data_IF_904159191143
#
_entry.id   IF_904159191143
#
_cell.length_a   1.000
_cell.length_b   1.000
_cell.length_c   1.000
_cell.angle_alpha   90.00
_cell.angle_beta   90.00
_cell.angle_gamma   90.00
#
_symmetry.space_group_name_H-M   'P 1'
#
loop_
_entity.id
_entity.type
_entity.pdbx_description
1 polymer ?
#
# COMPACT_ATOMS: atom_id res chain seq x y z
N UNK A 1 4.42 8.40 5.61
CA UNK A 1 3.58 8.14 4.02
C UNK A 1 3.14 9.54 3.51
N UNK A 2 2.69 10.44 3.80
CA UNK A 2 1.61 11.54 3.90
C UNK A 2 2.56 12.59 2.59
N UNK A 3 3.85 12.41 2.51
CA UNK A 3 4.65 12.62 1.19
C UNK A 3 4.06 12.03 -0.40
N UNK A 4 4.59 10.86 0.38
CA UNK A 4 3.96 9.88 -1.13
C UNK A 4 2.73 10.18 -1.60
N UNK A 5 1.80 9.81 -0.69
CA UNK A 5 0.15 9.95 -0.82
C UNK A 5 0.14 11.43 -1.49
N UNK A 6 0.48 12.18 -1.07
CA UNK A 6 0.34 13.84 -1.53
C UNK A 6 1.25 13.56 -2.92
N UNK A 7 2.41 13.55 -3.66
CA UNK A 7 2.77 13.09 -4.75
C UNK A 7 2.14 12.13 -5.55
N UNK A 8 1.65 11.28 -5.48
CA UNK A 8 0.69 10.38 -6.55
C UNK A 8 -0.22 11.39 -6.72
N UNK A 9 -1.58 11.63 -5.40
CA UNK A 9 -2.42 12.26 -6.16
C UNK A 9 -2.07 13.30 -7.13
N UNK A 10 -0.82 14.30 -6.67
CA UNK A 10 -0.34 15.45 -7.81
C UNK A 10 -0.22 15.11 -9.11
N UNK A 11 0.54 13.96 -9.37
CA UNK A 11 0.99 13.53 -10.02
C UNK A 11 0.15 13.12 -10.90
N UNK A 12 -0.42 11.72 -10.57
CA UNK A 12 -1.93 10.51 -11.42
C UNK A 12 -2.73 11.35 -11.92
N UNK A 13 -2.93 12.62 -10.44
CA UNK A 13 -4.50 13.44 -11.05
C UNK A 13 -4.30 14.19 -12.19
N UNK A 14 -3.30 14.44 -12.66
CA UNK A 14 -3.30 15.16 -13.65
C UNK A 14 -3.28 14.83 -15.20
N UNK A 15 -3.23 13.74 -14.54
CA UNK A 15 -3.51 12.45 -16.46
C UNK A 15 -4.53 12.31 -16.05
N UNK A 16 -5.60 11.96 -14.92
CA UNK A 16 -6.77 11.63 -15.14
C UNK A 16 -7.65 12.60 -14.62
N UNK A 17 -7.33 13.55 -15.05
CA UNK A 17 -7.98 14.82 -14.78
C UNK A 17 -8.56 15.17 -13.07
N UNK A 18 -8.19 14.36 -12.34
CA UNK A 18 -8.77 14.29 -11.05
C UNK A 18 -8.10 15.73 -10.23
N UNK A 19 -9.41 16.30 -9.72
CA UNK A 19 -8.49 17.62 -8.57
C UNK A 19 -8.88 16.96 -7.38
N UNK A 20 -7.81 17.63 -6.34
CA UNK A 20 -7.97 17.21 -4.85
C UNK A 20 -7.31 16.41 -4.36
N UNK A 21 -7.92 15.76 -3.39
CA UNK A 21 -7.16 14.29 -2.63
C UNK A 21 -7.51 13.12 -3.42
N UNK A 22 -6.82 12.08 -3.60
CA UNK A 22 -7.41 10.47 -4.03
C UNK A 22 -7.86 10.03 -2.61
N UNK A 23 -7.15 9.99 -1.23
CA UNK A 23 -7.32 8.81 -0.50
C UNK A 23 -8.06 9.41 0.13
N UNK A 24 -9.49 8.62 0.37
CA UNK A 24 -10.26 9.33 1.22
C UNK A 24 -9.90 8.90 3.06
N UNK A 25 -8.70 8.22 3.42
CA UNK A 25 -8.50 8.24 4.74
C UNK A 25 -6.77 8.23 4.89
N UNK A 26 -6.23 9.17 6.06
CA UNK A 26 -5.16 9.12 6.56
C UNK A 26 -4.09 7.44 6.24
N UNK A 27 -2.81 7.67 6.12
CA UNK A 27 -1.84 6.15 5.71
C UNK A 27 -2.38 5.48 7.24
N UNK A 28 -2.30 4.18 7.41
CA UNK A 28 -2.17 3.24 8.68
C UNK A 28 -1.11 2.22 8.17
N UNK A 29 -0.29 1.83 9.08
CA UNK A 29 0.77 0.78 9.15
C UNK A 29 -0.34 0.11 10.34
N UNK A 30 -0.80 -0.95 10.50
CA UNK A 30 -1.29 -2.06 11.18
C UNK A 30 -0.44 -2.85 11.11
N UNK A 31 0.04 -3.17 12.60
CA UNK A 31 1.44 -4.43 12.86
C UNK A 31 0.70 -6.06 12.34
N UNK A 32 1.68 -6.12 12.06
CA UNK A 32 1.46 -7.67 11.71
C UNK A 32 2.50 -8.65 13.02
N UNK A 33 1.62 -9.46 13.54
CA UNK A 33 2.09 -9.62 14.67
C UNK A 33 2.94 -11.32 14.70
N UNK A 34 2.65 -12.15 13.64
CA UNK A 34 3.19 -13.46 13.34
C UNK A 34 3.46 -13.81 11.78
N UNK A 35 4.13 -14.87 11.60
CA UNK A 35 4.11 -15.16 10.07
C UNK A 35 3.16 -15.78 9.69
N UNK A 36 1.98 -16.41 9.84
CA UNK A 36 0.71 -16.94 9.64
C UNK A 36 0.26 -15.70 9.09
N UNK A 37 -0.38 -14.38 9.79
CA UNK A 37 -0.42 -13.31 9.76
C UNK A 37 -0.02 -12.57 8.59
N UNK A 38 1.55 -12.47 8.76
CA UNK A 38 2.03 -12.13 7.35
C UNK A 38 1.91 -12.92 5.90
N UNK A 39 1.94 -14.20 5.85
CA UNK A 39 1.71 -14.96 4.93
C UNK A 39 0.45 -14.37 4.33
N UNK A 40 -0.83 -14.56 4.92
CA UNK A 40 -2.40 -14.06 5.13
C UNK A 40 -2.56 -12.82 4.45
N UNK A 41 -1.62 -11.97 4.42
CA UNK A 41 -1.56 -10.74 4.16
C UNK A 41 -0.83 -10.55 2.61
N UNK A 42 0.06 -11.32 2.38
CA UNK A 42 0.79 -11.98 0.96
C UNK A 42 -0.62 -11.96 0.31
N UNK A 43 -1.12 -13.21 0.35
CA UNK A 43 -2.50 -13.72 0.32
C UNK A 43 -3.86 -12.72 -0.14
N UNK A 44 -4.05 -12.31 1.09
CA UNK A 44 -5.02 -11.01 0.53
C UNK A 44 -4.76 -10.07 -0.79
N UNK A 45 -3.36 -9.72 -0.52
CA UNK A 45 -2.73 -8.66 -1.45
C UNK A 45 -2.83 -9.44 -3.47
N UNK A 46 -2.61 -10.86 -3.31
CA UNK A 46 -2.57 -11.35 -4.91
C UNK A 46 -3.50 -11.54 -4.90
N UNK A 47 -4.51 -12.06 -3.76
CA UNK A 47 -6.15 -12.41 -4.43
C UNK A 47 -6.99 -11.32 -5.27
N UNK A 48 -6.41 -10.45 -4.76
CA UNK A 48 -7.47 -9.04 -5.13
C UNK A 48 -8.45 -8.85 -6.76
N UNK A 49 -7.45 -9.02 -7.28
CA UNK A 49 -8.10 -9.36 -8.82
C UNK A 49 -9.62 -10.53 -9.08
N UNK A 50 -9.49 -11.17 -8.26
CA UNK A 50 -9.72 -12.12 -7.94
C UNK A 50 -11.59 -12.39 -7.44
N UNK A 51 -10.66 -11.85 -5.92
CA UNK A 51 -11.78 -11.74 -5.08
C UNK A 51 -12.86 -10.93 -4.95
N UNK A 52 -12.46 -9.76 -6.14
CA UNK A 52 -13.43 -8.65 -6.58
C UNK A 52 -13.78 -8.85 -7.62
N UNK A 53 -13.93 -10.03 -8.46
CA UNK A 53 -14.72 -10.88 -9.54
C UNK A 53 -14.05 -9.76 -10.61
N UNK A 54 -12.98 -9.21 -10.24
CA UNK A 54 -12.59 -8.51 -11.49
C UNK A 54 -12.23 -9.69 -12.76
N UNK A 55 -11.14 -10.63 -12.29
CA UNK A 55 -10.24 -11.59 -13.26
C UNK A 55 -10.75 -12.92 -12.44
N UNK A 56 -10.34 -13.86 -13.43
CA UNK A 56 -11.07 -15.59 -13.17
C UNK A 56 -9.70 -15.48 -12.19
N UNK A 57 -8.23 -15.45 -12.84
CA UNK A 57 -6.98 -15.59 -12.13
C UNK A 57 -6.26 -14.71 -11.54
N UNK A 58 -5.55 -14.68 -10.63
CA UNK A 58 -4.51 -13.84 -10.24
C UNK A 58 -3.18 -13.00 -11.12
N UNK A 59 -2.75 -14.19 -12.20
CA UNK A 59 -2.31 -13.63 -13.03
C UNK A 59 -2.50 -12.72 -14.33
N UNK A 60 -4.18 -12.35 -14.38
CA UNK A 60 -4.63 -11.81 -15.30
C UNK A 60 -4.98 -10.85 -14.93
N UNK A 61 -4.64 -10.28 -13.65
CA UNK A 61 -4.79 -8.61 -12.58
C UNK A 61 -4.24 -7.84 -13.86
N UNK A 62 -5.38 -6.46 -14.04
CA UNK A 62 -4.43 -6.11 -15.55
C UNK A 62 -3.50 -4.76 -14.78
N UNK A 63 -3.83 -4.59 -12.92
CA UNK A 63 -3.03 -3.56 -12.07
C UNK A 63 -1.53 -3.95 -11.83
N UNK A 64 -0.96 -3.09 -11.02
CA UNK A 64 0.55 -3.35 -10.35
C UNK A 64 0.36 -4.62 -9.51
N UNK A 65 0.91 -5.37 -9.78
CA UNK A 65 0.83 -6.81 -9.19
C UNK A 65 2.46 -7.11 -9.15
N UNK A 66 3.17 -7.38 -8.09
CA UNK A 66 4.46 -8.43 -7.85
C UNK A 66 4.67 -9.50 -8.11
N UNK A 67 3.40 -10.26 -8.29
CA UNK A 67 3.34 -11.85 -8.91
C UNK A 67 4.48 -12.15 -9.69
N UNK A 68 4.90 -11.28 -10.98
CA UNK A 68 5.88 -11.75 -12.03
C UNK A 68 7.64 -12.02 -10.94
N UNK A 69 7.52 -11.19 -10.42
CA UNK A 69 8.93 -11.25 -9.71
C UNK A 69 8.85 -12.33 -8.37
N UNK A 70 7.16 -12.33 -8.07
CA UNK A 70 7.10 -13.59 -6.80
C UNK A 70 7.20 -15.29 -7.29
N UNK A 71 7.14 -15.71 -8.53
CA UNK A 71 6.89 -16.58 -9.46
C UNK A 71 8.68 -16.77 -10.92
N UNK A 72 8.66 -15.72 -11.15
CA UNK A 72 9.76 -15.96 -12.35
C UNK A 72 10.88 -15.22 -11.94
N UNK A 73 12.36 -15.47 -12.60
CA UNK A 73 13.45 -14.79 -12.65
C UNK A 73 13.72 -13.08 -13.09
N UNK A 74 12.47 -12.94 -13.69
CA UNK A 74 12.50 -11.83 -15.00
C UNK A 74 12.70 -10.25 -13.94
N UNK A 75 13.17 -9.37 -13.98
CA UNK A 75 13.61 -8.48 -13.85
C UNK A 75 12.55 -7.56 -14.55
N UNK A 76 11.33 -6.82 -13.69
CA UNK A 76 10.82 -5.67 -13.86
C UNK A 76 11.68 -4.32 -13.85
N UNK A 77 11.72 -3.86 -15.25
CA UNK A 77 12.49 -2.44 -15.24
C UNK A 77 10.83 -1.60 -14.98
N UNK A 78 11.31 -0.37 -14.47
CA UNK A 78 10.37 0.73 -14.60
C UNK A 78 10.71 1.71 -14.80
N UNK A 79 10.12 2.82 -15.50
CA UNK A 79 10.63 4.20 -15.41
C UNK A 79 10.64 5.23 -14.74
N UNK A 80 12.00 5.88 -13.81
CA UNK A 80 11.93 6.25 -12.86
C UNK A 80 12.20 8.15 -13.84
N UNK A 81 10.85 8.74 -13.16
CA UNK A 81 11.06 9.94 -13.98
C UNK A 81 12.33 10.96 -12.77
N UNK A 82 12.88 11.57 -13.75
CA UNK A 82 14.59 12.01 -12.94
C UNK A 82 14.02 13.78 -13.27
N UNK A 83 13.05 14.73 -11.87
CA UNK A 83 12.33 15.62 -11.86
C UNK A 83 13.74 16.57 -11.97
N UNK A 84 15.38 16.25 -11.21
CA UNK A 84 15.88 16.80 -10.80
C UNK A 84 16.66 17.23 -12.28
N UNK A 85 16.99 16.47 -12.98
CA UNK A 85 17.24 16.66 -14.66
C UNK A 85 16.75 17.10 -15.23
N UNK A 86 15.27 17.05 -15.45
CA UNK A 86 14.14 18.09 -15.78
C UNK A 86 14.19 19.33 -15.71
N UNK A 87 14.39 19.78 -14.25
CA UNK A 87 14.30 20.90 -13.87
C UNK A 87 15.72 21.84 -13.51
N UNK A 88 16.75 21.13 -14.17
CA UNK A 88 17.93 22.24 -14.40
C UNK A 88 18.01 22.34 -15.87
N UNK A 89 17.24 21.66 -16.55
CA UNK A 89 17.40 22.31 -18.27
C UNK A 89 16.14 23.18 -19.04
N UNK A 90 15.15 23.71 -17.79
CA UNK A 90 14.31 24.48 -17.84
C UNK A 90 14.82 25.50 -17.93
N UNK A 91 15.79 26.04 -17.64
CA UNK A 91 16.58 27.54 -18.09
C UNK A 91 17.34 27.91 -19.30
N UNK A 92 17.35 26.57 -20.15
CA UNK A 92 18.68 26.76 -21.28
C UNK A 92 17.83 27.04 -22.83
N UNK A 93 16.81 27.76 -23.08
CA UNK A 93 16.37 28.39 -24.03
C UNK A 93 15.81 27.64 -25.11
N UNK A 94 16.13 25.66 -24.80
CA UNK A 94 15.59 24.65 -25.82
C UNK A 94 14.34 24.55 -25.44
N UNK A 95 13.58 24.54 -25.82
CA UNK A 95 12.29 24.13 -26.39
C UNK A 95 11.17 22.80 -25.35
N UNK A 96 11.54 23.33 -24.06
CA UNK A 96 10.59 22.14 -22.73
C UNK A 96 9.03 22.70 -23.26
N UNK A 97 8.77 23.81 -23.81
CA UNK A 97 7.19 23.93 -24.33
C UNK A 97 6.75 23.08 -24.99
N UNK A 98 7.17 21.83 -25.47
CA UNK A 98 6.54 20.56 -26.29
C UNK A 98 6.19 19.12 -25.30
N UNK A 99 6.93 19.25 -24.62
CA UNK A 99 7.35 17.91 -24.22
C UNK A 99 6.86 17.45 -23.45
N UNK A 100 6.12 16.46 -23.33
CA UNK A 100 5.22 16.16 -21.71
C UNK A 100 6.43 15.93 -20.77
N UNK A 101 4.99 16.00 -19.13
CA UNK A 101 5.87 15.76 -18.20
C UNK A 101 6.24 14.27 -18.20
N UNK A 102 6.35 13.41 -18.47
CA UNK A 102 6.83 12.00 -19.24
C UNK A 102 7.63 11.73 -19.87
N UNK A 103 8.17 12.34 -20.57
CA UNK A 103 9.05 12.34 -21.46
C UNK A 103 9.93 11.70 -21.66
N UNK A 104 10.22 10.22 -22.29
CA UNK A 104 11.43 9.41 -22.36
C UNK A 104 12.99 9.98 -22.12
N UNK A 105 13.32 10.65 -22.77
CA UNK A 105 14.45 11.68 -22.22
C UNK A 105 14.86 11.45 -20.36
N UNK A 106 13.57 11.96 -19.77
CA UNK A 106 13.56 12.11 -18.83
C UNK A 106 13.49 10.34 -17.95
N UNK A 107 12.77 9.83 -18.44
CA UNK A 107 13.29 8.84 -17.99
C UNK A 107 14.15 7.73 -17.55
N UNK A 108 14.79 7.28 -16.49
CA UNK A 108 15.89 6.14 -16.29
C UNK A 108 15.15 5.14 -15.56
N UNK A 109 15.68 4.01 -16.15
CA UNK A 109 15.02 1.98 -15.89
C UNK A 109 15.79 2.51 -14.78
N UNK A 110 14.71 1.98 -13.91
CA UNK A 110 15.07 1.26 -12.29
C UNK A 110 14.43 -0.03 -11.92
N UNK A 111 14.93 -1.07 -11.75
CA UNK A 111 14.67 -2.31 -11.22
C UNK A 111 13.86 -2.22 -9.78
N UNK A 112 12.61 -2.90 -9.99
CA UNK A 112 12.17 -3.41 -8.86
C UNK A 112 12.40 -4.83 -8.24
N UNK A 113 13.08 -4.75 -7.48
CA UNK A 113 13.31 -5.49 -6.44
C UNK A 113 12.45 -5.98 -5.03
N UNK A 114 11.79 -7.50 -5.08
CA UNK A 114 11.05 -7.66 -4.23
C UNK A 114 11.72 -8.69 -3.17
N UNK A 115 11.58 -7.88 -1.87
CA UNK A 115 12.66 -8.95 -0.70
C UNK A 115 12.01 -10.13 -0.54
N UNK A 116 12.13 -11.17 -0.14
CA UNK A 116 11.40 -12.19 0.57
C UNK A 116 10.69 -11.73 1.75
N UNK A 117 9.42 -12.60 1.96
CA UNK A 117 8.99 -12.72 3.47
C UNK A 117 10.05 -12.59 4.69
N UNK A 118 10.19 -12.06 5.64
CA UNK A 118 10.80 -12.59 7.07
C UNK A 118 10.80 -14.17 7.00
N UNK A 119 9.99 -14.77 7.15
CA UNK A 119 9.38 -15.73 7.55
C UNK A 119 10.11 -16.84 6.56
N UNK A 120 10.24 -16.45 5.07
CA UNK A 120 10.88 -16.71 3.96
C UNK A 120 12.47 -17.18 3.66
N UNK A 121 13.07 -16.09 4.67
CA UNK A 121 14.56 -15.86 3.98
C UNK A 121 15.14 -16.77 4.12
N UNK A 122 15.12 -18.33 4.83
CA UNK A 122 15.60 -19.12 4.57
C UNK A 122 15.15 -20.10 3.56
N UNK A 123 14.37 -19.52 2.33
CA UNK A 123 13.64 -20.65 1.79
C UNK A 123 14.56 -20.44 0.56
N UNK A 124 14.40 -21.67 -0.56
CA UNK A 124 14.83 -21.70 -1.84
C UNK A 124 14.39 -20.32 -2.88
N UNK A 125 14.46 -20.37 -3.83
CA UNK A 125 13.59 -19.70 -4.64
C UNK A 125 12.81 -20.47 -5.15
N UNK A 126 12.58 -21.81 -5.40
CA UNK A 126 11.69 -23.09 -5.74
C UNK A 126 10.64 -23.06 -4.45
N UNK A 127 11.18 -22.89 -3.46
CA UNK A 127 9.94 -23.05 -2.55
C UNK A 127 9.24 -21.70 -2.20
N UNK A 128 10.33 -20.72 -2.24
CA UNK A 128 9.02 -19.37 -1.99
C UNK A 128 8.18 -19.55 -3.46
N UNK A 129 8.53 -20.03 -4.61
CA UNK A 129 7.48 -19.98 -5.84
C UNK A 129 6.41 -21.10 -5.32
N UNK A 130 6.83 -22.09 -4.92
CA UNK A 130 5.88 -23.21 -4.51
C UNK A 130 4.93 -22.79 -3.90
N UNK A 131 5.35 -21.73 -2.82
CA UNK A 131 4.37 -21.39 -1.63
C UNK A 131 3.60 -20.21 -2.29
N UNK A 132 4.02 -19.84 -3.17
CA UNK A 132 3.05 -18.68 -3.84
C UNK A 132 2.16 -19.56 -4.74
N UNK A 133 2.56 -20.44 -5.83
CA UNK A 133 1.58 -21.08 -6.22
C UNK A 133 0.28 -22.16 -5.24
N UNK A 134 0.85 -22.38 -3.88
CA UNK A 134 -0.37 -23.04 -3.41
C UNK A 134 -1.52 -21.75 -2.91
N UNK A 135 -0.80 -20.73 -2.62
CA UNK A 135 -1.85 -19.08 -2.38
C UNK A 135 -2.39 -19.02 -3.53
N UNK A 136 -2.20 -19.26 -4.34
CA UNK A 136 -3.10 -18.46 -5.42
C UNK A 136 -4.37 -19.86 -5.86
N UNK A 137 -4.00 -21.09 -6.21
CA UNK A 137 -4.45 -22.44 -6.10
C UNK A 137 -5.82 -22.14 -5.18
N UNK A 138 -5.77 -21.85 -4.02
CA UNK A 138 -6.53 -21.70 -3.11
C UNK A 138 -7.17 -20.86 -3.31
N UNK A 139 -6.77 -19.21 -3.51
CA UNK A 139 -7.68 -18.17 -3.91
C UNK A 139 -8.82 -18.42 -5.08
N UNK A 140 -8.02 -18.93 -6.07
CA UNK A 140 -8.87 -19.15 -7.08
C UNK A 140 -9.76 -19.86 -7.01
N UNK A 141 -9.46 -21.19 -6.64
CA UNK A 141 -10.40 -22.35 -6.18
C UNK A 141 -11.26 -21.90 -5.12
N UNK A 142 -11.27 -20.35 -4.17
CA UNK A 142 -12.36 -20.18 -3.50
C UNK A 142 -13.26 -19.27 -4.07
N UNK A 143 -12.65 -18.20 -4.94
CA UNK A 143 -13.54 -17.64 -6.04
C UNK A 143 -14.56 -18.43 -6.99
N UNK A 144 -14.04 -19.65 -7.31
CA UNK A 144 -14.62 -20.02 -8.56
C UNK A 144 -15.89 -20.64 -7.65
N UNK A 145 -15.71 -21.12 -6.32
CA UNK A 145 -16.73 -21.86 -5.36
C UNK A 145 -17.90 -20.66 -5.05
N UNK A 146 -17.19 -19.51 -5.28
CA UNK A 146 -18.44 -18.59 -4.72
C UNK A 146 -18.69 -18.25 -6.38
N UNK A 147 -18.77 -18.63 -7.35
CA UNK A 147 -19.72 -18.44 -8.71
C UNK A 147 -20.25 -17.22 -8.88
N UNK A 148 -19.20 -16.27 -9.12
CA UNK A 148 -19.66 -14.96 -9.52
C UNK A 148 -18.55 -14.68 -11.06
N UNK A 149 -19.37 -13.79 -11.62
CA UNK A 149 -18.55 -13.98 -13.26
C UNK A 149 -17.92 -12.97 -13.32
N UNK A 150 -16.06 -13.33 -13.26
CA UNK A 150 -15.49 -12.34 -13.73
C UNK A 150 -15.73 -10.76 -14.44
N UNK A 151 -15.46 -9.87 -14.36
CA UNK A 151 -15.61 -8.45 -15.88
C UNK A 151 -14.76 -8.78 -16.49
N UNK A 152 -13.81 -9.67 -16.62
CA UNK A 152 -12.56 -9.20 -17.49
C UNK A 152 -11.13 -8.44 -17.51
N UNK A 153 -9.88 -8.60 -17.32
CA UNK A 153 -8.83 -7.21 -17.43
C UNK A 153 -9.51 -6.30 -18.45
N UNK A 154 -9.69 -6.48 -19.90
CA UNK A 154 -9.89 -5.48 -20.71
C UNK A 154 -11.10 -4.34 -20.30
N UNK A 155 -12.26 -4.76 -19.61
CA UNK A 155 -13.33 -4.35 -18.94
C UNK A 155 -12.88 -3.55 -17.74
N UNK A 156 -12.00 -3.85 -17.20
CA UNK A 156 -11.41 -3.69 -15.72
C UNK A 156 -10.86 -2.07 -15.94
N UNK A 157 -9.76 -2.37 -17.05
CA UNK A 157 -8.74 -1.35 -17.78
C UNK A 157 -9.63 0.18 -18.57
N UNK A 158 -11.00 -0.49 -19.02
CA UNK A 158 -12.14 0.23 -19.55
C UNK A 158 -12.59 1.32 -19.03
N UNK A 159 -12.63 1.01 -16.84
CA UNK A 159 -13.27 1.74 -16.32
C UNK A 159 -12.62 3.32 -16.13
N UNK A 160 -13.80 4.34 -16.25
CA UNK A 160 -13.59 5.53 -15.93
C UNK A 160 -12.94 6.07 -15.01
N UNK A 161 -11.68 6.50 -14.46
CA UNK A 161 -11.48 7.00 -13.06
C UNK A 161 -12.25 7.55 -11.92
N UNK A 162 -13.06 8.91 -12.65
CA UNK A 162 -14.12 9.31 -12.26
C UNK A 162 -14.86 8.48 -11.68
N UNK A 163 -15.08 7.01 -12.21
CA UNK A 163 -16.70 6.63 -11.84
C UNK A 163 -16.53 6.13 -9.97
N UNK A 164 -17.79 6.76 -9.96
CA UNK A 164 -17.63 6.59 -8.09
C UNK A 164 -18.94 5.35 -7.72
N UNK A 165 -18.60 4.17 -6.79
CA UNK A 165 -19.84 3.73 -6.44
C UNK A 165 -20.75 4.06 -5.82
N UNK A 166 -22.07 3.73 -5.97
CA UNK A 166 -23.36 4.01 -5.31
C UNK A 166 -22.95 4.00 -3.34
N UNK A 167 -22.11 2.81 -3.57
CA UNK A 167 -22.38 2.76 -2.31
C UNK A 167 -20.73 1.86 -1.63
N UNK A 168 -20.67 2.38 -0.61
CA UNK A 168 -18.86 2.23 -0.06
C UNK A 168 -19.31 1.64 1.09
N UNK A 169 -18.51 0.58 1.12
CA UNK A 169 -18.62 -0.27 2.32
C UNK A 169 -17.39 0.34 3.61
N UNK A 170 -18.19 0.89 4.61
CA UNK A 170 -17.03 1.35 5.78
C UNK A 170 -17.44 0.77 6.73
N UNK A 171 -16.04 0.35 6.81
CA UNK A 171 -15.63 -0.50 8.38
C UNK A 171 -14.13 0.06 9.10
N UNK A 172 -14.15 0.27 10.62
CA UNK A 172 -13.20 0.69 11.03
C UNK A 172 -11.92 -0.15 10.53
N UNK A 173 -10.58 0.27 10.95
CA UNK A 173 -9.29 -0.46 10.90
C UNK A 173 -9.15 -1.21 11.50
N UNK A 174 -8.26 -2.31 11.16
CA UNK A 174 -7.82 -3.41 12.54
C UNK A 174 -7.18 -2.76 13.38
N UNK A 175 -6.51 -3.53 14.52
CA UNK A 175 -6.32 -2.79 15.43
C UNK A 175 -4.56 -3.48 14.80
N UNK A 176 -4.39 -4.63 14.34
CA UNK A 176 -3.20 -5.36 14.00
C UNK A 176 -3.61 -6.73 13.29
N UNK A 177 -2.69 -7.04 12.88
CA UNK A 177 -3.20 -8.84 11.84
C UNK A 177 -2.42 -9.74 12.91
N UNK A 178 -2.51 -10.61 12.86
CA UNK A 178 -2.44 -11.96 13.94
C UNK A 178 -3.43 -13.08 13.46
N UNK A 179 -2.69 -14.42 13.44
CA UNK A 179 -3.38 -15.52 13.05
C UNK A 179 -4.40 -15.89 14.16
N UNK A 180 -4.42 -15.41 15.63
CA UNK A 180 -4.79 -16.03 16.76
C UNK A 180 -5.36 -14.68 16.88
N UNK A 181 -7.00 -15.41 17.93
CA UNK A 181 -7.43 -14.31 18.73
C UNK A 181 -6.89 -13.82 20.09
N UNK A 182 -5.88 -14.22 21.08
CA UNK A 182 -5.10 -13.87 21.83
C UNK A 182 -4.16 -13.30 21.54
N UNK A 183 -3.72 -12.55 20.25
CA UNK A 183 -2.70 -12.49 19.66
C UNK A 183 -2.96 -10.94 19.50
N UNK A 184 -3.98 -10.66 18.64
CA UNK A 184 -4.91 -9.21 19.24
C UNK A 184 -5.92 -8.76 20.44
N UNK A 185 -6.10 -9.71 21.06
CA UNK A 185 -6.33 -9.32 22.23
C UNK A 185 -5.34 -8.70 23.22
N UNK A 186 -3.57 -9.56 23.44
CA UNK A 186 -3.02 -8.41 24.14
C UNK A 186 -2.16 -7.85 23.37
N UNK A 187 -2.30 -7.39 21.60
CA UNK A 187 -2.03 -6.12 21.11
C UNK A 187 -3.10 -4.74 21.67
N UNK A 188 -4.55 -5.61 22.44
CA UNK A 188 -4.98 -4.33 22.50
C UNK A 188 -4.88 -3.91 23.75
N UNK A 189 -4.86 -4.87 24.62
CA UNK A 189 -4.51 -4.41 26.44
C UNK A 189 -3.25 -3.93 26.24
N UNK A 190 -1.97 -3.94 25.36
CA UNK A 190 -0.44 -3.21 24.92
C UNK A 190 -0.87 -1.55 24.44
N UNK A 191 -2.07 -1.69 23.33
CA UNK A 191 -2.10 -0.59 23.24
C UNK A 191 -3.23 0.13 24.29
N UNK A 192 -3.98 -0.02 24.71
CA UNK A 192 -5.18 0.64 25.88
C UNK A 192 -3.80 0.96 26.96
N UNK A 193 -2.95 0.35 27.50
CA UNK A 193 -1.87 0.44 28.38
C UNK A 193 -1.29 2.17 28.37
N UNK A 194 -0.60 2.12 26.93
CA UNK A 194 -0.40 2.96 26.06
C UNK A 194 -0.93 4.19 25.75
N UNK A 195 -1.80 4.04 25.71
CA UNK A 195 -2.65 5.05 25.56
C UNK A 195 -2.80 5.48 26.58
N UNK A 196 -3.28 4.94 27.97
CA UNK A 196 -3.52 5.70 28.71
C UNK A 196 -2.17 6.45 29.78
N UNK A 197 -1.27 5.84 29.74
CA UNK A 197 0.57 6.45 30.12
C UNK A 197 0.58 8.09 28.82
N UNK A 198 -0.19 7.48 27.78
CA UNK A 198 0.45 8.96 26.32
C UNK A 198 -0.64 9.92 26.92
N UNK A 199 -2.12 9.84 27.54
CA UNK A 199 -3.12 10.47 28.22
C UNK A 199 -2.45 11.43 29.19
N UNK A 200 -2.17 10.79 30.37
CA UNK A 200 -1.43 11.17 31.70
C UNK A 200 -0.45 12.42 31.26
N UNK A 201 0.55 11.65 30.15
CA UNK A 201 1.54 12.80 30.16
C UNK A 201 1.32 13.54 29.14
N UNK A 202 0.19 13.47 28.29
CA UNK A 202 -0.48 14.90 27.04
C UNK A 202 -1.41 15.96 28.71
N UNK A 203 -2.24 14.90 29.89
CA UNK A 203 -2.90 15.94 30.31
C UNK A 203 -1.39 17.33 31.06
N UNK A 204 -0.79 16.30 31.56
CA UNK A 204 0.52 17.02 32.37
C UNK A 204 1.10 18.38 31.30
N UNK A 205 1.55 17.85 29.84
CA UNK A 205 2.10 18.50 29.26
C UNK A 205 0.93 20.05 28.97
N UNK A 206 -0.74 19.57 28.87
CA UNK A 206 -1.24 20.99 28.65
C UNK A 206 -1.16 22.07 29.69
N UNK A 207 -0.88 21.37 30.76
CA UNK A 207 -0.88 22.37 31.81
C UNK A 207 0.61 22.79 32.20
N UNK A 208 1.13 23.38 31.08
CA UNK A 208 2.96 23.41 31.42
C UNK A 208 3.69 22.62 31.93
N UNK A 209 3.72 21.29 32.04
CA UNK A 209 4.55 20.22 32.13
C UNK A 209 5.18 20.12 31.23
N UNK A 210 6.45 20.87 30.53
CA UNK A 210 7.23 20.37 29.44
C UNK A 210 7.83 19.40 29.83
N UNK A 211 8.26 19.20 31.20
CA UNK A 211 9.19 17.72 31.72
C UNK A 211 8.29 16.32 31.46
N UNK A 212 7.32 16.55 30.96
CA UNK A 212 6.35 15.22 31.54
C UNK A 212 6.88 14.52 30.52
N UNK A 213 6.91 12.51 31.24
CA UNK A 213 7.68 11.92 30.05
C UNK A 213 6.42 11.15 29.22
N UNK A 214 6.76 10.80 27.55
CA UNK A 214 5.81 10.71 26.87
C UNK A 214 6.45 9.06 26.91
N UNK A 215 5.13 7.98 26.27
CA UNK A 215 5.52 6.30 26.40
C UNK A 215 6.67 6.55 24.60
N UNK A 216 7.40 5.38 25.02
CA UNK A 216 8.38 5.56 23.64
C UNK A 216 7.74 5.21 22.51
N UNK A 217 7.99 6.28 21.21
CA UNK A 217 7.71 6.71 19.99
C UNK A 217 6.00 7.11 19.92
N UNK A 218 5.92 7.97 21.03
CA UNK A 218 4.81 9.15 21.22
C UNK A 218 5.67 10.28 21.18
N UNK A 219 4.52 11.40 20.40
CA UNK A 219 5.91 12.66 20.09
C UNK A 219 4.02 13.61 21.56
N UNK A 220 4.59 14.70 22.14
CA UNK A 220 3.92 15.79 22.95
C UNK A 220 2.82 16.22 21.71
N UNK A 221 1.46 16.48 21.90
CA UNK A 221 0.63 16.91 21.27
C UNK A 221 1.18 18.84 21.44
N UNK A 222 0.95 19.36 20.11
CA UNK A 222 1.38 21.00 19.63
C UNK A 222 0.21 21.44 20.81
N UNK A 223 0.46 22.19 21.68
CA UNK A 223 0.09 23.56 22.32
C UNK A 223 0.12 24.76 21.74
N UNK A 224 -1.62 24.54 21.83
CA UNK A 224 -1.84 26.30 20.99
C UNK A 224 -1.60 27.35 22.02
N UNK A 225 -0.82 28.55 21.79
CA UNK A 225 -0.50 29.55 22.71
C UNK A 225 -2.28 29.74 23.32
N UNK A 226 -2.70 29.99 24.16
CA UNK A 226 -4.18 30.91 24.22
C UNK A 226 -3.96 32.16 24.08
#
# INVERSE_FOLDING_TARGET
MQYLRANLSKKVGRWVDWSGGFWERRYSAEPVLDDTALVGRLRYVLAHGVKEGWVEKCAQWPGLTCLPQLLGAARRLFHWFNWTKRWSKRGSGSGAEGEGRFAEQWAEPVELEVAPLPCWVGKSEEERQGAVRELLQEVEAEARARGKPALGAQAVQAQHPHTRPERLKRSPRPLGHASTRQALRELREQYRAFVAVFREAAARWRRGDFLAHFPRFAFPPRVVPG
#
